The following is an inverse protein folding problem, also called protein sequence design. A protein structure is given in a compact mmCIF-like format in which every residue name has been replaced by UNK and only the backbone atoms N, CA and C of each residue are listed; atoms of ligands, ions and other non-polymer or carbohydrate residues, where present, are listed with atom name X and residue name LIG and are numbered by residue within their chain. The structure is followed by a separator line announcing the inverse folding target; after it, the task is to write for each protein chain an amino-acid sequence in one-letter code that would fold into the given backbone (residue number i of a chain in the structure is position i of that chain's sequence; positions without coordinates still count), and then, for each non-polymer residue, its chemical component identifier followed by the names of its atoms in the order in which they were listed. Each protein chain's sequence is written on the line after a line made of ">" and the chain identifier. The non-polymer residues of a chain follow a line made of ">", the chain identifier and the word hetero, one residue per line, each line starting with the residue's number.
data_IF_259400786000
#
_entry.id   IF_259400786000
#
_cell.length_a   1.000
_cell.length_b   1.000
_cell.length_c   1.000
_cell.angle_alpha   90.00
_cell.angle_beta   90.00
_cell.angle_gamma   90.00
#
_symmetry.space_group_name_H-M   'P 1'
#
loop_
_entity.id
_entity.type
_entity.pdbx_description
1 polymer ?
#
# COMPACT_ATOMS: atom_id res chain seq x y z
N UNK A 1 -5.25 1.50 -19.97
CA UNK A 1 -5.06 1.69 -18.71
C UNK A 1 -5.53 1.75 -17.63
N UNK A 2 -5.56 0.86 -17.01
CA UNK A 2 -7.01 0.75 -15.60
C UNK A 2 -5.81 0.67 -14.33
N UNK A 3 -5.18 1.60 -13.72
CA UNK A 3 -4.47 1.60 -12.12
C UNK A 3 -5.22 0.40 -11.36
N UNK A 4 -4.56 -0.50 -11.24
CA UNK A 4 -5.47 -1.28 -10.56
C UNK A 4 -4.77 -1.13 -8.81
N UNK A 5 -5.46 -1.30 -7.85
CA UNK A 5 -5.06 -1.17 -6.22
C UNK A 5 -4.39 -2.79 -6.15
N UNK A 6 -2.83 -2.98 -5.90
CA UNK A 6 -2.48 -3.97 -5.67
C UNK A 6 -2.86 -5.02 -4.19
N UNK A 7 -3.56 -3.88 -3.66
CA UNK A 7 -3.87 -4.43 -2.00
C UNK A 7 -5.64 -5.01 -2.45
N UNK A 8 -6.72 -4.60 -3.27
CA UNK A 8 -7.67 -4.65 -3.11
C UNK A 8 -8.55 -5.54 -5.14
N UNK A 9 -7.45 -5.41 -5.36
CA UNK A 9 -7.11 -5.32 -7.34
C UNK A 9 -8.83 -4.59 -7.96
N UNK A 10 -9.06 -3.85 -7.04
CA UNK A 10 -9.78 -2.32 -7.66
C UNK A 10 -9.05 -1.65 -8.85
N UNK A 11 -10.00 -0.94 -9.73
CA UNK A 11 -9.34 0.45 -10.28
C UNK A 11 -9.22 0.94 -9.29
N UNK A 12 -7.99 1.80 -9.30
CA UNK A 12 -7.58 2.98 -8.48
C UNK A 12 -8.64 4.36 -9.21
N UNK A 13 -9.56 5.03 -8.25
CA UNK A 13 -9.93 6.11 -8.79
C UNK A 13 -9.92 7.49 -7.82
N UNK A 14 -8.89 7.45 -6.84
CA UNK A 14 -9.15 8.10 -6.16
C UNK A 14 -7.96 9.37 -6.51
N UNK A 15 -8.74 10.47 -5.72
CA UNK A 15 -7.68 11.49 -5.93
C UNK A 15 -6.27 11.86 -5.70
N UNK A 16 -6.21 10.90 -4.34
CA UNK A 16 -4.88 10.64 -3.97
C UNK A 16 -4.48 9.32 -4.77
N UNK A 17 -3.25 8.76 -5.34
CA UNK A 17 -2.99 7.51 -5.41
C UNK A 17 -1.65 7.38 -4.99
N UNK A 18 -1.42 6.06 -4.57
CA UNK A 18 -0.36 5.64 -3.58
C UNK A 18 0.75 5.26 -4.54
N UNK A 19 2.25 5.23 -4.92
CA UNK A 19 2.62 4.11 -6.03
C UNK A 19 3.82 3.89 -4.58
N UNK A 20 3.92 2.42 -4.76
CA UNK A 20 4.70 1.71 -4.25
C UNK A 20 5.70 1.51 -5.37
N UNK A 21 7.27 1.54 -4.88
CA UNK A 21 7.97 1.22 -5.57
C UNK A 21 8.31 0.13 -6.35
N UNK A 22 8.35 -0.61 -7.54
CA UNK A 22 8.22 -2.04 -7.64
C UNK A 22 7.16 -2.65 -7.57
N UNK A 23 6.03 -2.11 -6.62
CA UNK A 23 4.77 -2.76 -6.56
C UNK A 23 3.63 -2.15 -7.25
N UNK A 24 3.44 -1.12 -7.28
CA UNK A 24 2.52 -0.88 -7.80
C UNK A 24 1.84 0.16 -7.45
N UNK A 25 0.31 0.04 -7.84
CA UNK A 25 -0.77 1.71 -7.32
C UNK A 25 -1.62 1.12 -6.17
N UNK A 26 -1.78 1.96 -5.12
CA UNK A 26 -2.81 1.96 -3.85
C UNK A 26 -3.42 2.64 -3.93
N UNK A 27 -4.46 2.58 -3.42
CA UNK A 27 -5.61 3.39 -2.24
C UNK A 27 -5.13 3.60 -1.32
N UNK A 28 -5.32 5.18 -1.06
CA UNK A 28 -4.69 5.42 0.65
C UNK A 28 -5.17 4.29 1.68
N UNK A 29 -6.49 3.92 1.47
CA UNK A 29 -6.94 3.06 2.49
C UNK A 29 -6.63 2.04 2.20
N UNK A 30 -5.91 1.32 1.40
CA UNK A 30 -5.39 0.01 1.30
C UNK A 30 -4.34 0.13 1.83
N UNK A 31 -3.41 1.02 1.41
CA UNK A 31 -1.90 0.76 2.48
C UNK A 31 -1.86 0.74 3.60
N UNK A 32 -2.02 -0.24 4.17
CA UNK A 32 -2.16 -0.47 5.76
C UNK A 32 -1.45 -1.88 6.05
N UNK A 33 -0.31 -1.72 7.60
CA UNK A 33 0.20 -2.35 7.69
C UNK A 33 -0.67 -4.06 8.21
N UNK A 34 -0.24 -5.16 7.13
CA UNK A 34 -1.26 -6.18 7.66
C UNK A 34 -0.70 -6.89 8.98
N UNK A 35 0.21 -5.93 9.81
CA UNK A 35 0.11 -6.64 11.08
C UNK A 35 -0.33 -5.94 12.00
N UNK A 36 -0.17 -4.34 12.27
CA UNK A 36 -0.54 -3.72 13.16
C UNK A 36 -2.00 -2.67 12.71
N UNK A 37 -2.53 -3.07 11.31
CA UNK A 37 -3.74 -2.02 10.60
C UNK A 37 -3.28 -0.89 10.89
N UNK A 38 -2.45 0.13 11.02
CA UNK A 38 -1.77 1.22 10.55
C UNK A 38 -2.16 1.48 9.19
N UNK A 39 -2.43 2.43 9.23
CA UNK A 39 -2.66 3.13 7.98
C UNK A 39 -1.26 4.17 7.18
N UNK A 40 -0.34 4.02 6.10
CA UNK A 40 0.75 3.64 5.91
C UNK A 40 0.79 4.67 4.67
N UNK A 41 -0.36 5.41 4.28
CA UNK A 41 -0.86 6.41 3.11
C UNK A 41 0.01 7.86 3.81
N UNK A 42 0.62 8.15 4.67
CA UNK A 42 1.19 9.07 5.59
C UNK A 42 2.67 8.99 5.51
N UNK A 43 2.75 7.77 5.78
CA UNK A 43 4.45 7.30 6.36
C UNK A 43 5.18 7.35 4.76
N UNK A 44 6.42 7.97 4.73
CA UNK A 44 7.20 8.15 3.80
C UNK A 44 8.01 6.65 3.44
N UNK A 45 7.94 6.13 4.04
CA UNK A 45 8.23 4.01 3.94
C UNK A 45 7.60 3.25 4.40
N UNK A 46 7.21 2.43 3.72
CA UNK A 46 6.80 1.08 3.87
C UNK A 46 7.49 0.03 2.83
N UNK A 47 7.19 -1.10 3.40
CA UNK A 47 8.11 -2.48 3.27
C UNK A 47 6.82 -3.35 2.49
N UNK A 48 7.41 -4.38 1.58
CA UNK A 48 6.45 -5.55 0.98
C UNK A 48 6.97 -6.56 1.22
N UNK A 49 6.48 -7.71 1.59
CA UNK A 49 7.03 -9.05 2.03
C UNK A 49 5.99 -10.18 1.79
N UNK A 50 6.05 -10.98 0.91
CA UNK A 50 5.06 -11.62 0.70
C UNK A 50 3.85 -10.94 -0.04
N UNK A 51 3.88 -10.37 -0.82
CA UNK A 51 2.56 -9.66 -1.26
C UNK A 51 2.08 -9.03 0.05
N UNK A 52 2.16 -8.83 1.40
CA UNK A 52 1.79 -8.17 2.67
C UNK A 52 2.68 -6.99 2.27
N UNK A 53 2.11 -5.79 3.14
CA UNK A 53 2.75 -4.33 3.51
C UNK A 53 3.06 -4.50 4.82
N UNK A 54 4.11 -3.78 5.46
CA UNK A 54 4.57 -3.69 6.91
C UNK A 54 5.04 -1.99 7.38
N UNK A 55 4.74 -2.35 8.33
CA UNK A 55 4.92 -0.80 8.51
C UNK A 55 7.01 -1.29 9.29
N UNK A 56 7.60 0.03 9.37
CA UNK A 56 8.68 -0.10 9.48
C UNK A 56 8.98 -0.64 10.79
N UNK A 57 7.93 -0.51 11.84
CA UNK A 57 8.53 -1.34 13.49
C UNK A 57 7.88 -3.15 13.38
N UNK A 58 7.02 -3.44 12.16
CA UNK A 58 6.32 -4.63 12.07
C UNK A 58 7.50 -5.35 10.94
N UNK A 59 8.38 -4.89 10.54
CA UNK A 59 8.99 -5.62 9.26
C UNK A 59 10.55 -5.73 10.22
N UNK A 60 10.24 -7.16 10.38
CA UNK A 60 11.64 -7.73 10.91
C UNK A 60 11.54 -8.98 10.39
#
# INVERSE_FOLDING_TARGET
>A
DSHLCFGCHKPVFDRYVLHVKDHGYWHADCLKCSNCQDNLSTQKTCYVKNEQVFCRNDYN
#
